data_IF_367468353984
#
_entry.id   IF_367468353984
#
_cell.length_a   1.000
_cell.length_b   1.000
_cell.length_c   1.000
_cell.angle_alpha   90.00
_cell.angle_beta   90.00
_cell.angle_gamma   90.00
#
_symmetry.space_group_name_H-M   'P 1'
#
loop_
_entity.id
_entity.type
_entity.pdbx_description
1 polymer ?
#
# COMPACT_ATOMS: atom_id res chain seq x y z
N UNK A 1 46.16 -53.09 22.77
CA UNK A 1 44.46 -53.35 22.74
C UNK A 1 44.73 -51.93 22.42
N UNK A 2 44.40 -51.79 21.11
CA UNK A 2 44.50 -50.03 20.64
C UNK A 2 43.00 -49.52 20.68
N UNK A 3 43.02 -48.37 21.66
CA UNK A 3 41.49 -47.90 22.06
C UNK A 3 41.07 -46.86 21.19
N UNK A 4 40.21 -47.09 20.07
CA UNK A 4 40.01 -45.85 19.05
C UNK A 4 39.14 -45.18 19.29
N UNK A 5 39.03 -43.75 20.05
CA UNK A 5 38.32 -42.57 20.47
C UNK A 5 37.67 -42.50 18.92
N UNK A 6 36.63 -42.52 18.86
CA UNK A 6 35.83 -42.16 17.96
C UNK A 6 35.11 -40.85 18.31
N UNK A 7 35.93 -39.48 17.38
CA UNK A 7 35.58 -38.00 17.46
C UNK A 7 34.50 -38.27 16.79
N UNK A 8 33.22 -37.86 17.17
CA UNK A 8 32.05 -37.67 16.73
C UNK A 8 32.42 -35.87 16.32
N UNK A 9 32.46 -35.44 15.19
CA UNK A 9 32.53 -34.42 14.87
C UNK A 9 31.58 -33.62 14.31
N UNK A 10 30.52 -33.10 15.34
CA UNK A 10 29.14 -32.56 14.94
C UNK A 10 29.34 -31.40 14.42
N UNK A 11 29.11 -31.79 13.02
CA UNK A 11 29.02 -30.56 11.96
C UNK A 11 27.24 -29.68 12.36
N UNK A 12 27.76 -28.72 13.06
CA UNK A 12 26.75 -27.69 13.14
C UNK A 12 26.75 -27.13 12.85
N UNK A 13 25.65 -27.19 11.38
CA UNK A 13 25.05 -26.62 9.98
C UNK A 13 24.26 -25.36 10.84
N UNK A 14 25.27 -24.08 10.83
CA UNK A 14 24.52 -22.82 11.14
C UNK A 14 23.92 -22.85 9.73
N UNK A 15 22.50 -22.95 9.57
CA UNK A 15 21.67 -22.76 8.93
C UNK A 15 21.41 -20.42 9.31
N UNK A 16 22.03 -19.59 9.07
CA UNK A 16 21.80 -18.58 8.81
C UNK A 16 20.96 -18.16 8.11
N UNK A 17 19.48 -18.37 8.73
CA UNK A 17 18.26 -17.55 8.21
C UNK A 17 18.27 -16.47 7.41
N UNK A 18 19.16 -16.17 6.46
CA UNK A 18 18.66 -14.69 5.95
C UNK A 18 17.62 -14.72 6.08
N UNK A 19 17.08 -13.68 7.28
CA UNK A 19 15.89 -12.95 7.12
C UNK A 19 15.98 -11.69 5.88
N UNK A 20 15.26 -11.84 5.24
CA UNK A 20 14.64 -11.29 3.70
C UNK A 20 13.84 -10.33 4.72
N UNK A 21 14.28 -9.11 5.09
CA UNK A 21 12.84 -8.12 5.29
C UNK A 21 12.68 -7.63 3.89
N UNK A 22 11.58 -8.34 3.78
CA UNK A 22 10.44 -8.02 2.97
C UNK A 22 10.13 -6.40 3.30
N UNK A 23 10.14 -6.06 2.41
CA UNK A 23 9.60 -4.47 2.64
C UNK A 23 8.04 -4.93 2.77
N UNK A 24 7.29 -4.44 3.66
CA UNK A 24 5.80 -4.22 3.48
C UNK A 24 5.41 -3.15 2.99
N UNK A 25 3.99 -3.08 2.58
CA UNK A 25 3.28 -1.83 1.72
C UNK A 25 3.05 -1.38 2.90
N UNK A 26 2.95 -1.91 3.89
CA UNK A 26 2.75 -0.55 5.43
C UNK A 26 3.52 0.53 5.33
N UNK A 27 2.85 1.67 5.85
CA UNK A 27 3.79 2.79 5.33
C UNK A 27 2.89 4.01 4.57
N UNK A 28 3.72 5.32 4.51
CA UNK A 28 3.25 6.38 4.22
C UNK A 28 3.71 6.59 3.20
N UNK A 29 2.90 6.64 1.88
CA UNK A 29 2.67 6.96 0.31
C UNK A 29 2.78 7.86 -0.06
N UNK A 30 3.27 9.19 -1.01
CA UNK A 30 2.76 10.43 -1.79
C UNK A 30 2.09 9.35 -3.25
N UNK A 31 0.83 10.43 -2.87
CA UNK A 31 0.29 10.07 -4.62
C UNK A 31 0.90 10.89 -5.53
N UNK A 32 0.77 10.64 -6.35
CA UNK A 32 0.91 11.62 -7.91
C UNK A 32 -0.20 11.77 -8.83
N UNK A 33 -0.80 13.45 -8.77
CA UNK A 33 -1.52 13.47 -10.02
C UNK A 33 -0.91 13.40 -11.10
N UNK A 34 -1.75 12.08 -11.96
CA UNK A 34 -1.46 11.93 -13.09
C UNK A 34 -1.39 12.71 -14.40
N UNK A 35 -2.47 14.05 -14.15
CA UNK A 35 -2.05 14.94 -15.54
C UNK A 35 -1.13 15.81 -15.55
N UNK A 36 -0.87 16.24 -13.91
CA UNK A 36 0.50 17.08 -14.19
C UNK A 36 1.71 16.71 -13.20
N UNK A 37 1.94 15.32 -13.13
CA UNK A 37 2.88 15.07 -12.21
C UNK A 37 3.09 15.21 -10.77
N UNK A 38 2.17 16.40 -10.56
CA UNK A 38 2.51 16.82 -9.04
C UNK A 38 1.90 16.09 -7.86
N UNK A 39 2.97 16.48 -6.72
CA UNK A 39 2.37 15.82 -5.51
C UNK A 39 0.90 16.10 -5.02
N UNK A 40 0.27 14.77 -4.65
CA UNK A 40 -1.14 14.93 -4.66
C UNK A 40 -1.79 14.78 -2.78
N UNK A 41 -1.06 13.89 -2.26
CA UNK A 41 -1.76 13.40 -1.13
C UNK A 41 -1.28 12.50 -0.44
N UNK A 42 -0.75 12.36 0.83
CA UNK A 42 -0.03 11.26 1.57
C UNK A 42 -1.13 10.29 2.04
N UNK A 43 -1.05 9.18 1.60
CA UNK A 43 -2.07 7.87 1.74
C UNK A 43 -0.97 7.07 3.03
N UNK A 44 -1.35 7.01 3.94
CA UNK A 44 -1.22 5.49 4.84
C UNK A 44 -1.50 4.49 4.87
N UNK A 45 -0.95 3.23 4.64
CA UNK A 45 -1.37 1.87 4.30
C UNK A 45 -1.28 1.38 5.91
N UNK A 46 -2.18 0.54 6.22
CA UNK A 46 -2.09 0.29 7.49
C UNK A 46 -3.15 -1.30 7.62
N UNK A 47 -2.49 -2.04 8.67
CA UNK A 47 -3.10 -3.25 8.49
C UNK A 47 -4.29 -3.21 9.77
N UNK A 48 -5.37 -4.12 9.33
CA UNK A 48 -6.46 -4.12 10.35
C UNK A 48 -6.88 -5.40 10.20
N UNK A 49 -7.16 -6.62 11.26
CA UNK A 49 -7.87 -7.77 11.38
C UNK A 49 -7.09 -8.26 9.78
N UNK A 50 -5.57 -8.44 9.49
CA UNK A 50 -5.07 -9.04 8.71
C UNK A 50 -5.74 -8.57 6.92
N UNK A 51 -6.25 -7.43 7.04
CA UNK A 51 -7.05 -6.65 5.70
C UNK A 51 -5.60 -5.30 5.68
N UNK A 52 -5.52 -5.18 4.50
CA UNK A 52 -5.15 -3.71 4.14
C UNK A 52 -5.92 -2.62 3.90
N UNK A 53 -5.69 -1.10 4.81
CA UNK A 53 -6.72 -0.51 4.56
C UNK A 53 -5.78 1.07 4.38
N UNK A 54 -5.85 1.86 3.44
CA UNK A 54 -5.61 3.63 3.04
C UNK A 54 -6.06 4.37 3.67
N UNK A 55 -5.78 5.64 4.77
CA UNK A 55 -6.41 7.06 5.09
C UNK A 55 -5.49 7.77 4.51
N UNK A 56 -6.34 9.25 3.85
CA UNK A 56 -5.41 10.11 3.53
C UNK A 56 -4.89 10.85 5.14
N UNK A 57 -3.42 11.19 4.94
CA UNK A 57 -3.40 11.63 6.13
C UNK A 57 -2.70 13.33 6.18
N UNK A 58 -2.31 13.30 4.37
CA UNK A 58 -2.16 14.95 4.08
C UNK A 58 -2.17 15.11 2.84
N UNK A 59 -2.29 16.33 2.87
CA UNK A 59 -2.92 16.85 0.94
C UNK A 59 -2.32 17.96 0.90
N UNK A 60 -1.68 17.82 -0.36
CA UNK A 60 -0.90 19.13 -0.64
C UNK A 60 -1.43 20.14 -1.60
N UNK A 61 -1.25 22.02 -0.95
CA UNK A 61 -1.66 22.34 -1.44
C UNK A 61 -2.48 22.64 -2.94
N UNK A 62 -3.59 22.96 -3.35
CA UNK A 62 -3.59 23.25 -4.50
C UNK A 62 -4.27 24.40 -5.07
N UNK A 63 -3.80 25.36 -5.93
CA UNK A 63 -4.76 26.52 -5.87
C UNK A 63 -6.04 26.16 -6.64
N UNK A 64 -6.68 27.27 -5.84
CA UNK A 64 -8.38 26.92 -5.91
C UNK A 64 -9.14 26.19 -5.05
N UNK A 65 -8.28 25.35 -4.44
CA UNK A 65 -8.83 24.03 -3.10
C UNK A 65 -9.04 25.00 -2.27
N UNK A 66 -9.83 24.13 -1.38
CA UNK A 66 -9.92 24.53 0.06
C UNK A 66 -8.65 23.51 0.90
N UNK A 67 -8.22 23.78 2.11
CA UNK A 67 -7.03 23.08 2.72
C UNK A 67 -7.55 21.26 2.96
N UNK A 68 -9.10 21.20 3.23
CA UNK A 68 -9.09 20.09 3.74
C UNK A 68 -10.85 19.83 3.35
N UNK A 69 -11.15 19.83 1.84
CA UNK A 69 -12.62 19.96 1.28
C UNK A 69 -13.19 18.36 1.65
N UNK A 70 -13.98 18.19 1.86
CA UNK A 70 -15.19 17.30 1.84
C UNK A 70 -15.26 16.31 0.76
N UNK A 71 -15.64 15.19 0.92
CA UNK A 71 -15.77 14.23 -0.25
C UNK A 71 -17.49 14.37 -0.75
N UNK A 72 -18.11 15.23 -1.45
CA UNK A 72 -19.11 15.92 -1.57
C UNK A 72 -19.47 14.60 -2.93
N UNK A 73 -18.94 13.99 -3.73
CA UNK A 73 -18.86 13.65 -4.63
C UNK A 73 -19.25 11.75 -4.37
N UNK A 74 -19.19 11.18 -2.98
CA UNK A 74 -19.17 10.18 -2.46
C UNK A 74 -20.03 9.68 -2.06
N UNK A 75 -20.84 8.62 -2.76
CA UNK A 75 -22.02 7.64 -2.66
C UNK A 75 -22.36 6.89 -0.92
N UNK A 76 -21.09 6.40 -0.04
CA UNK A 76 -21.13 5.88 0.70
C UNK A 76 -21.11 6.14 2.24
N UNK A 77 -21.07 5.58 3.27
CA UNK A 77 -20.82 6.25 4.18
C UNK A 77 -19.10 7.73 4.54
N UNK A 78 -18.54 7.51 3.11
CA UNK A 78 -17.82 8.44 3.20
C UNK A 78 -18.20 9.96 3.13
N UNK A 79 -19.49 10.19 2.69
CA UNK A 79 -20.32 11.19 1.87
C UNK A 79 -20.23 12.78 3.09
N UNK A 80 -19.85 13.58 2.21
CA UNK A 80 -19.77 14.50 3.13
C UNK A 80 -18.39 15.28 4.02
N UNK A 81 -17.65 14.00 3.94
CA UNK A 81 -16.59 13.59 5.23
C UNK A 81 -15.19 14.65 4.74
N UNK A 82 -14.81 15.01 5.74
CA UNK A 82 -13.36 15.64 5.33
C UNK A 82 -12.70 14.55 4.65
N UNK A 83 -11.44 14.97 3.35
CA UNK A 83 -10.44 14.24 2.90
C UNK A 83 -9.33 13.93 3.86
N UNK A 84 -9.14 15.14 4.51
CA UNK A 84 -8.16 14.46 6.10
C UNK A 84 -9.11 13.66 6.61
N UNK A 85 -7.94 12.40 7.02
CA UNK A 85 -8.81 11.28 7.59
C UNK A 85 -9.46 9.99 7.12
N UNK A 86 -9.88 10.53 6.09
CA UNK A 86 -10.52 9.21 4.71
C UNK A 86 -9.77 8.19 4.39
N UNK A 87 -10.60 7.13 4.89
CA UNK A 87 -10.17 5.84 4.33
C UNK A 87 -10.51 6.00 2.74
N UNK A 88 -9.76 5.43 1.78
CA UNK A 88 -9.64 5.51 0.82
C UNK A 88 -9.33 3.63 0.08
N UNK A 89 -8.81 3.28 0.90
CA UNK A 89 -9.05 1.77 0.70
C UNK A 89 -9.37 0.95 1.45
N UNK A 90 -9.85 0.04 1.25
CA UNK A 90 -10.61 -1.00 2.21
C UNK A 90 -10.68 -2.06 1.56
N UNK A 91 -10.86 -3.24 2.76
CA UNK A 91 -10.60 -4.51 2.83
C UNK A 91 -9.65 -5.51 1.79
N UNK A 92 -8.53 -4.77 1.95
CA UNK A 92 -7.74 -5.85 0.99
C UNK A 92 -7.37 -7.01 1.53
N UNK A 93 -7.01 -8.24 0.56
CA UNK A 93 -6.35 -9.33 1.66
C UNK A 93 -5.24 -9.71 0.50
N UNK A 94 -4.38 -10.52 1.25
CA UNK A 94 -2.95 -10.89 0.91
C UNK A 94 -3.06 -12.06 0.09
N UNK A 95 -2.91 -12.19 -0.97
CA UNK A 95 -2.69 -13.60 -1.81
C UNK A 95 -1.42 -14.39 -1.58
N UNK A 96 -0.51 -13.78 -1.62
CA UNK A 96 1.03 -14.52 -1.32
C UNK A 96 2.32 -13.64 -1.56
N UNK A 97 1.24 -12.51 -3.22
CA UNK A 97 2.47 -11.39 -3.77
C UNK A 97 1.81 -10.66 -4.00
N UNK A 98 0.28 -10.05 -3.85
CA UNK A 98 0.34 -8.69 -3.71
C UNK A 98 -0.95 -9.14 -3.20
N UNK A 99 -1.01 -7.61 -2.94
CA UNK A 99 -2.58 -7.24 -2.18
C UNK A 99 -3.42 -6.79 -3.16
N UNK A 100 -5.30 -7.88 -2.95
CA UNK A 100 -5.98 -7.93 -3.89
C UNK A 100 -7.26 -8.04 -3.01
N UNK A 101 -8.58 -8.33 -4.06
CA UNK A 101 -9.76 -8.33 -3.55
C UNK A 101 -10.44 -7.04 -2.82
N UNK A 102 -9.48 -6.02 -2.88
CA UNK A 102 -10.54 -4.66 -2.15
C UNK A 102 -10.67 -3.90 -3.08
N UNK A 103 -11.13 -2.28 -2.53
CA UNK A 103 -11.28 -1.40 -3.29
C UNK A 103 -10.63 -0.12 -2.75
N UNK A 104 -10.82 0.92 -3.75
CA UNK A 104 -10.10 1.75 -3.81
C UNK A 104 -11.36 3.01 -4.33
N UNK A 105 -11.46 4.02 -3.34
CA UNK A 105 -12.31 5.64 -3.82
C UNK A 105 -11.38 6.86 -4.72
N UNK A 106 -12.06 7.26 -5.57
CA UNK A 106 -11.43 8.43 -6.05
C UNK A 106 -11.98 8.99 -5.07
N UNK A 107 -11.96 10.38 -4.27
CA UNK A 107 -13.06 11.24 -3.75
C UNK A 107 -12.96 12.50 -4.90
N UNK A 108 -12.27 12.55 -5.78
CA UNK A 108 -12.49 13.83 -6.99
C UNK A 108 -13.95 13.71 -7.94
N UNK A 109 -14.20 12.07 -8.34
CA UNK A 109 -15.08 11.41 -9.13
C UNK A 109 -16.25 11.05 -8.49
N UNK A 110 -15.54 10.22 -6.63
CA UNK A 110 -16.42 9.88 -6.18
C UNK A 110 -16.77 8.23 -6.53
N UNK A 111 -15.99 7.77 -7.58
CA UNK A 111 -16.46 6.30 -8.02
C UNK A 111 -15.25 5.38 -7.26
N UNK A 112 -15.60 4.28 -6.91
CA UNK A 112 -15.14 3.16 -6.00
C UNK A 112 -14.62 1.98 -7.63
N UNK A 113 -13.55 1.68 -7.34
CA UNK A 113 -12.79 0.75 -7.99
C UNK A 113 -12.10 -0.56 -6.97
N UNK A 114 -12.56 -1.48 -8.17
CA UNK A 114 -11.28 -2.73 -7.64
C UNK A 114 -10.05 -2.45 -7.85
N UNK A 115 -9.25 -2.82 -6.87
CA UNK A 115 -7.84 -2.80 -6.93
C UNK A 115 -6.72 -3.49 -5.91
N UNK A 116 -5.87 -3.56 -6.65
CA UNK A 116 -4.22 -4.31 -6.97
C UNK A 116 -3.12 -3.31 -6.52
N UNK A 117 -2.99 -4.06 -5.21
CA UNK A 117 -1.30 -3.25 -4.50
C UNK A 117 -0.22 -4.29 -4.74
N UNK A 118 0.73 -3.88 -5.30
CA UNK A 118 2.16 -4.50 -4.82
C UNK A 118 3.43 -3.23 -4.63
N UNK A 119 4.64 -3.68 -3.98
CA UNK A 119 6.05 -3.14 -4.24
C UNK A 119 6.46 -3.31 -5.98
N UNK A 120 6.84 -2.02 -6.02
CA UNK A 120 7.75 -2.35 -7.52
C UNK A 120 9.10 -3.93 -7.25
N UNK A 121 8.86 -4.87 -7.66
CA UNK A 121 10.13 -5.37 -7.95
C UNK A 121 11.72 -4.87 -7.51
N UNK A 122 11.59 -4.34 -8.15
CA UNK A 122 13.62 -3.32 -8.08
C UNK A 122 13.44 -2.20 -7.35
N UNK A 123 12.16 -1.75 -6.82
CA UNK A 123 12.63 -0.54 -5.95
C UNK A 123 11.81 -0.72 -4.76
N UNK A 124 11.69 -0.96 -3.69
CA UNK A 124 10.83 -1.20 -2.58
C UNK A 124 10.50 0.05 -2.30
N UNK A 125 10.23 1.18 -2.32
CA UNK A 125 10.05 2.58 -2.15
C UNK A 125 9.47 3.34 -3.59
N UNK A 126 8.76 2.35 -4.47
CA UNK A 126 7.84 2.89 -4.82
C UNK A 126 6.64 1.47 -5.07
N UNK A 127 4.82 1.70 -5.09
CA UNK A 127 4.15 1.27 -4.92
C UNK A 127 3.60 0.92 -6.03
N UNK A 128 2.90 0.41 -6.99
CA UNK A 128 2.12 -0.04 -7.65
C UNK A 128 0.84 -0.13 -7.16
N UNK A 129 -0.07 1.16 -7.31
CA UNK A 129 -1.79 0.84 -7.61
C UNK A 129 -2.40 0.81 -8.15
N UNK A 130 -3.21 -0.31 -9.01
CA UNK A 130 -3.68 -0.29 -9.74
C UNK A 130 -5.16 -0.48 -9.68
N UNK A 131 -5.77 0.43 -10.23
CA UNK A 131 -7.85 0.60 -10.12
C UNK A 131 -8.38 -0.35 -11.20
N UNK A 132 -9.05 -1.13 -11.31
CA UNK A 132 -9.96 -1.41 -12.52
C UNK A 132 -11.69 -1.16 -12.10
N UNK A 133 -11.50 -0.89 -13.50
CA UNK A 133 -13.13 -1.14 -13.97
C UNK A 133 -13.50 -2.19 -15.24
N UNK A 134 -14.18 -3.13 -14.43
CA UNK A 134 -14.15 -4.66 -15.83
C UNK A 134 -12.75 -4.60 -16.17
N UNK A 135 -12.67 -5.03 -17.87
CA UNK A 135 -11.01 -5.27 -17.74
C UNK A 135 -10.24 -4.18 -18.66
N UNK A 136 -10.97 -2.87 -18.18
CA UNK A 136 -10.08 -1.81 -17.99
C UNK A 136 -9.62 -1.51 -16.62
N UNK A 137 -7.87 -1.15 -16.62
CA UNK A 137 -7.38 -0.63 -15.35
C UNK A 137 -6.15 0.61 -15.98
N UNK A 138 -5.83 0.89 -14.53
CA UNK A 138 -5.24 2.37 -14.71
C UNK A 138 -3.60 2.29 -13.78
N UNK A 139 -3.01 2.20 -13.83
CA UNK A 139 -1.60 2.00 -12.93
C UNK A 139 -1.20 3.25 -12.44
N UNK A 140 -0.92 3.47 -11.23
CA UNK A 140 -0.60 4.61 -10.64
C UNK A 140 0.66 4.00 -9.80
N UNK A 141 2.02 4.45 -9.16
CA UNK A 141 2.89 4.45 -8.74
C UNK A 141 3.25 5.50 -7.86
N UNK A 142 2.93 5.49 -6.41
CA UNK A 142 3.20 5.98 -5.20
C UNK A 142 4.51 5.78 -4.78
N UNK A 143 5.44 6.90 -4.51
CA UNK A 143 6.44 6.89 -3.52
C UNK A 143 6.79 6.89 -2.07
N UNK A 144 7.18 6.00 -1.18
CA UNK A 144 7.27 5.96 0.35
C UNK A 144 7.81 7.03 0.60
N UNK A 145 7.25 7.70 1.31
CA UNK A 145 7.35 8.56 2.59
C UNK A 145 7.47 8.55 4.43
N UNK A 146 8.05 9.18 4.43
CA UNK A 146 8.02 9.15 6.08
C UNK A 146 6.90 9.74 7.04
#
# INVERSE_FOLDING_TARGET
MISFKRFTVALICMLSVLRVNAQSCVGKWITIDDETGKKKSIVELYKKDEKLYGKITFLYPREGREANPKCKKCSDDRKDQPLLGLQIIRGMKWDGGEWDTGTILDPENGKIYDVKIWLDPENSNRLNVRGYIGPIFRTQRWIRTD
#
